data_IF_923480770842
#
_entry.id   IF_923480770842
#
_cell.length_a   1.000
_cell.length_b   1.000
_cell.length_c   1.000
_cell.angle_alpha   90.00
_cell.angle_beta   90.00
_cell.angle_gamma   90.00
#
_symmetry.space_group_name_H-M   'P 1'
#
loop_
_entity.id
_entity.type
_entity.pdbx_description
1 polymer ?
#
# COMPACT_ATOMS: atom_id res chain seq x y z
N UNK A 1 -16.57 10.57 -28.86
CA UNK A 1 -15.38 10.76 -28.03
C UNK A 1 -15.51 11.60 -26.60
N UNK A 2 -14.71 11.20 -25.66
CA UNK A 2 -15.12 11.51 -24.34
C UNK A 2 -15.11 12.98 -24.50
N UNK A 3 -16.03 13.89 -23.62
CA UNK A 3 -16.10 15.41 -23.15
C UNK A 3 -14.92 15.70 -22.42
N UNK A 4 -13.79 16.28 -22.90
CA UNK A 4 -12.64 16.77 -22.40
C UNK A 4 -12.94 17.33 -20.95
N UNK A 5 -14.00 18.11 -20.41
CA UNK A 5 -14.44 18.51 -19.11
C UNK A 5 -14.88 17.82 -18.19
N UNK A 6 -15.91 16.76 -18.66
CA UNK A 6 -15.40 15.69 -17.78
C UNK A 6 -14.27 14.37 -17.44
N UNK A 7 -13.14 14.17 -18.29
CA UNK A 7 -12.22 13.71 -18.24
C UNK A 7 -11.13 14.53 -17.35
N UNK A 8 -11.41 15.51 -17.09
CA UNK A 8 -11.06 16.51 -16.51
C UNK A 8 -11.05 16.88 -14.95
N UNK A 9 -12.30 16.33 -14.86
CA UNK A 9 -13.20 16.07 -13.57
C UNK A 9 -12.91 14.79 -12.59
N UNK A 10 -12.95 13.95 -13.38
CA UNK A 10 -12.72 12.33 -13.04
C UNK A 10 -10.69 12.51 -12.69
N UNK A 11 -10.31 13.55 -13.52
CA UNK A 11 -8.81 13.02 -12.80
C UNK A 11 -8.56 13.92 -11.73
N UNK A 12 -9.61 15.00 -11.37
CA UNK A 12 -9.35 15.68 -10.36
C UNK A 12 -9.80 14.96 -9.14
N UNK A 13 -10.85 14.47 -9.35
CA UNK A 13 -11.61 13.30 -7.88
C UNK A 13 -10.38 12.11 -8.13
N UNK A 14 -9.81 11.55 -8.74
CA UNK A 14 -8.94 10.40 -9.10
C UNK A 14 -7.96 11.06 -7.80
N UNK A 15 -6.99 12.64 -8.02
CA UNK A 15 -5.90 13.11 -7.40
C UNK A 15 -6.47 13.64 -6.30
N UNK A 16 -7.72 13.83 -6.21
CA UNK A 16 -7.78 14.35 -4.79
C UNK A 16 -8.18 13.13 -3.59
N UNK A 17 -9.33 12.51 -4.28
CA UNK A 17 -9.04 10.83 -2.99
C UNK A 17 -7.98 10.11 -3.24
N UNK A 18 -6.91 10.12 -3.73
CA UNK A 18 -5.57 9.36 -3.76
C UNK A 18 -4.64 9.88 -3.20
N UNK A 19 -4.58 11.39 -3.07
CA UNK A 19 -3.42 12.61 -2.62
C UNK A 19 -2.44 12.73 -3.75
N UNK A 20 -2.01 11.26 -4.01
CA UNK A 20 -0.73 12.00 -5.45
C UNK A 20 -0.92 10.50 -6.19
N UNK A 21 -0.79 10.80 -7.24
CA UNK A 21 -0.87 9.33 -8.42
C UNK A 21 0.10 10.21 -9.29
N UNK A 22 0.89 8.70 -10.17
CA UNK A 22 1.77 8.94 -11.33
C UNK A 22 1.05 9.64 -11.89
N UNK A 23 1.61 10.49 -13.11
CA UNK A 23 0.85 10.98 -14.36
C UNK A 23 1.00 9.93 -15.15
N UNK A 24 1.85 8.94 -15.71
CA UNK A 24 1.57 7.48 -16.38
C UNK A 24 0.27 6.58 -16.12
N UNK A 25 0.38 6.19 -14.82
CA UNK A 25 -1.15 5.97 -14.37
C UNK A 25 -2.67 7.07 -14.63
N UNK A 26 -2.75 8.04 -14.47
CA UNK A 26 -3.48 8.76 -15.05
C UNK A 26 -3.78 8.33 -16.50
N UNK A 27 -2.53 8.99 -17.46
CA UNK A 27 -2.53 8.88 -19.00
C UNK A 27 -3.41 7.32 -19.28
N UNK A 28 -3.10 6.69 -18.53
CA UNK A 28 -3.57 4.91 -18.49
C UNK A 28 -4.90 4.75 -17.84
N UNK A 29 -5.40 5.66 -17.45
CA UNK A 29 -6.99 5.36 -16.97
C UNK A 29 -8.10 6.28 -17.43
N UNK A 30 -7.14 7.57 -18.41
CA UNK A 30 -8.36 8.88 -18.35
C UNK A 30 -7.75 9.66 -19.62
N UNK A 31 -7.10 8.72 -20.30
CA UNK A 31 -6.41 9.32 -21.47
C UNK A 31 -4.95 10.64 -21.77
N UNK A 32 -4.98 10.79 -22.46
CA UNK A 32 -3.83 11.46 -22.56
C UNK A 32 -3.47 12.78 -22.19
N UNK A 33 -2.20 13.34 -21.28
CA UNK A 33 -2.09 14.45 -20.88
C UNK A 33 -3.49 15.67 -21.45
N UNK A 34 -3.01 15.91 -22.81
CA UNK A 34 -3.88 16.93 -23.35
C UNK A 34 -5.25 17.17 -23.39
N UNK A 35 -5.92 16.20 -22.67
CA UNK A 35 -7.34 16.29 -22.57
C UNK A 35 -7.96 16.78 -20.73
N UNK A 36 -6.49 17.08 -20.28
CA UNK A 36 -7.13 17.08 -18.95
C UNK A 36 -5.86 18.28 -18.44
N UNK A 37 -5.26 19.02 -19.18
CA UNK A 37 -4.11 19.53 -19.09
C UNK A 37 -4.33 21.06 -18.70
N UNK A 38 -5.47 21.25 -18.68
CA UNK A 38 -6.24 22.79 -18.15
C UNK A 38 -6.06 22.74 -16.54
N UNK A 39 -5.88 21.62 -16.01
CA UNK A 39 -6.08 21.28 -14.64
C UNK A 39 -4.63 21.70 -13.99
N UNK A 40 -3.63 21.48 -14.50
CA UNK A 40 -2.25 22.12 -14.26
C UNK A 40 -2.36 23.24 -14.66
N UNK A 41 -2.69 23.87 -15.58
CA UNK A 41 -2.77 25.35 -16.25
C UNK A 41 -3.09 26.29 -15.15
N UNK A 42 -3.97 26.04 -14.78
CA UNK A 42 -4.98 26.68 -14.12
C UNK A 42 -4.69 25.89 -12.30
N UNK A 43 -3.36 25.39 -12.57
CA UNK A 43 -3.04 24.97 -10.92
C UNK A 43 -3.94 24.21 -9.92
N UNK A 44 -4.75 23.57 -10.84
CA UNK A 44 -5.98 22.80 -9.60
C UNK A 44 -4.96 21.34 -9.08
N UNK A 45 -4.23 21.19 -10.44
CA UNK A 45 -3.39 19.88 -10.35
C UNK A 45 -2.29 20.60 -10.10
N UNK A 46 -1.12 19.54 -9.71
CA UNK A 46 0.65 20.42 -9.63
C UNK A 46 1.04 18.90 -10.07
N UNK A 47 1.86 19.26 -11.06
CA UNK A 47 2.91 17.75 -11.27
C UNK A 47 4.84 17.90 -10.51
N UNK A 48 4.98 16.84 -9.82
CA UNK A 48 6.21 17.11 -9.35
C UNK A 48 6.64 16.23 -9.59
N UNK A 49 7.79 16.17 -10.37
CA UNK A 49 9.29 15.09 -11.09
C UNK A 49 9.88 14.82 -9.02
N UNK A 50 9.72 13.42 -9.30
CA UNK A 50 10.02 12.18 -8.21
C UNK A 50 11.17 11.58 -8.97
N UNK A 51 11.51 10.60 -8.10
CA UNK A 51 12.21 9.86 -8.28
C UNK A 51 11.47 8.23 -8.73
N UNK A 52 10.36 8.28 -8.68
CA UNK A 52 9.46 7.57 -9.36
C UNK A 52 8.82 7.73 -10.28
N UNK A 53 9.37 9.02 -10.56
CA UNK A 53 8.81 9.92 -12.44
C UNK A 53 7.50 10.94 -11.68
N UNK A 54 7.05 11.37 -12.23
CA UNK A 54 6.22 12.70 -12.65
C UNK A 54 4.86 12.48 -11.66
N UNK A 55 4.36 12.74 -10.90
CA UNK A 55 3.44 12.45 -9.91
C UNK A 55 2.49 13.82 -9.73
N UNK A 56 1.31 13.39 -9.81
CA UNK A 56 0.53 14.83 -9.94
C UNK A 56 -0.42 14.15 -8.33
N UNK A 57 -0.01 15.99 -7.77
CA UNK A 57 -0.98 16.02 -6.69
C UNK A 57 -2.11 17.26 -7.11
N UNK A 58 -2.30 17.54 -6.16
CA UNK A 58 -3.86 18.63 -5.71
C UNK A 58 -2.36 20.14 -5.39
N UNK A 59 -3.47 20.96 -6.72
CA UNK A 59 -1.85 22.14 -6.51
C UNK A 59 -3.40 23.46 -5.47
N UNK A 60 -2.54 24.33 -5.19
CA UNK A 60 -3.13 25.44 -4.66
C UNK A 60 -4.54 25.60 -4.89
N UNK A 61 -4.81 26.28 -6.09
CA UNK A 61 -6.69 26.08 -6.51
C UNK A 61 -7.70 25.00 -5.85
N UNK A 62 -6.95 23.51 -6.47
CA UNK A 62 -7.55 22.32 -6.16
C UNK A 62 -7.68 21.98 -4.41
N UNK A 63 -6.84 22.44 -3.91
CA UNK A 63 -7.12 22.45 -2.20
C UNK A 63 -8.39 23.26 -1.99
N UNK A 64 -7.89 24.90 -1.98
CA UNK A 64 -9.49 25.84 -1.95
C UNK A 64 -10.33 25.58 -2.23
N UNK A 65 -10.77 24.86 -3.84
CA UNK A 65 -12.12 24.80 -4.24
C UNK A 65 -12.47 23.41 -3.89
N UNK A 66 -12.11 22.46 -3.63
CA UNK A 66 -12.48 21.35 -2.60
C UNK A 66 -12.48 21.60 -1.05
N UNK A 67 -11.93 23.05 -0.57
CA UNK A 67 -12.39 22.79 0.70
C UNK A 67 -13.70 23.95 1.20
N UNK A 68 -14.04 24.97 -0.25
CA UNK A 68 -15.15 25.10 -0.45
C UNK A 68 -15.99 24.28 -0.90
N UNK A 69 -16.05 23.47 -1.19
CA UNK A 69 -17.17 22.24 -1.88
C UNK A 69 -16.78 20.86 -1.75
N UNK A 70 -16.41 20.64 -0.81
CA UNK A 70 -16.25 19.30 0.11
C UNK A 70 -16.31 17.92 -0.32
N UNK A 71 -15.28 16.76 -1.01
CA UNK A 71 -15.97 15.79 -1.58
C UNK A 71 -16.85 15.01 -0.64
N UNK A 72 -17.57 13.67 -0.90
CA UNK A 72 -17.73 13.05 0.49
C UNK A 72 -16.79 12.13 0.72
N UNK A 73 -15.66 12.13 0.78
CA UNK A 73 -14.11 11.19 1.26
C UNK A 73 -13.11 12.15 1.63
N UNK A 74 -12.23 12.03 2.62
CA UNK A 74 -11.25 12.55 2.93
C UNK A 74 -9.98 12.89 2.00
N UNK A 75 -9.89 14.47 2.10
CA UNK A 75 -8.44 14.62 0.79
C UNK A 75 -7.37 14.83 1.57
N UNK A 76 -6.66 14.10 1.58
CA UNK A 76 -5.63 13.89 1.96
C UNK A 76 -4.46 14.80 1.67
N UNK A 77 -3.72 15.72 2.79
CA UNK A 77 -2.59 16.46 2.06
C UNK A 77 -1.47 16.12 1.85
N UNK A 78 -0.89 15.86 0.52
CA UNK A 78 0.46 15.46 0.24
C UNK A 78 0.95 16.68 -0.72
N UNK A 79 2.16 17.06 -0.40
CA UNK A 79 2.71 18.05 -1.22
C UNK A 79 4.01 18.10 -1.58
N UNK A 80 4.90 17.31 -0.30
CA UNK A 80 6.12 17.37 -0.44
C UNK A 80 6.63 16.15 -1.45
N UNK A 81 7.68 15.93 -2.13
CA UNK A 81 7.66 15.07 -3.36
C UNK A 81 7.99 13.92 -2.98
N UNK A 82 8.90 13.27 -1.91
CA UNK A 82 9.25 12.38 -0.99
C UNK A 82 7.68 11.78 -0.67
N UNK A 83 7.19 12.39 -0.14
CA UNK A 83 5.39 12.03 0.21
C UNK A 83 4.82 11.48 -0.60
N UNK A 84 4.67 12.45 -1.89
CA UNK A 84 4.15 12.21 -3.09
C UNK A 84 4.67 11.12 -3.77
N UNK A 85 5.79 10.99 -4.30
CA UNK A 85 6.44 9.78 -4.84
C UNK A 85 5.77 8.56 -4.01
N UNK A 86 6.05 8.21 -2.14
CA UNK A 86 5.72 7.42 -1.55
C UNK A 86 3.68 6.81 -1.93
N UNK A 87 3.16 7.87 -1.94
CA UNK A 87 1.94 7.87 -2.04
C UNK A 87 1.34 7.49 -3.27
N UNK A 88 2.21 8.14 -4.57
CA UNK A 88 1.91 7.54 -5.68
C UNK A 88 2.73 5.78 -6.05
N UNK A 89 3.66 5.40 -5.46
CA UNK A 89 3.78 4.13 -5.52
C UNK A 89 2.87 3.20 -4.99
N UNK A 90 2.54 3.48 -3.22
CA UNK A 90 1.49 2.87 -2.83
C UNK A 90 0.47 2.47 -3.93
N UNK A 91 -0.45 3.76 -4.24
CA UNK A 91 -1.52 3.47 -5.09
C UNK A 91 -1.66 3.08 -6.13
N UNK A 92 -0.13 2.46 -6.83
CA UNK A 92 0.20 2.10 -8.18
C UNK A 92 0.32 0.36 -7.62
N UNK A 93 1.05 0.24 -6.41
CA UNK A 93 0.98 -1.17 -5.59
C UNK A 93 -0.27 -1.73 -5.14
N UNK A 94 -1.47 -1.15 -4.78
CA UNK A 94 -3.04 -0.72 -4.73
C UNK A 94 -3.52 -1.67 -5.91
N UNK A 95 -3.45 -0.81 -6.87
CA UNK A 95 -4.02 -0.75 -8.08
C UNK A 95 -3.82 -2.13 -8.89
N UNK A 96 -2.13 -2.49 -8.73
CA UNK A 96 -1.97 -4.46 -9.41
C UNK A 96 -2.37 -5.33 -8.14
N UNK A 97 -2.44 -5.12 -6.79
CA UNK A 97 -3.45 -6.57 -6.42
C UNK A 97 -4.75 -6.13 -6.24
N UNK A 98 -5.51 -4.92 -6.43
CA UNK A 98 -6.61 -5.13 -6.98
C UNK A 98 -7.06 -5.72 -8.35
N UNK A 99 -6.19 -5.71 -9.12
CA UNK A 99 -6.24 -6.54 -10.34
C UNK A 99 -6.16 -8.11 -10.19
N UNK A 100 -5.89 -8.37 -8.93
CA UNK A 100 -5.70 -9.93 -7.85
C UNK A 100 -6.49 -10.26 -7.30
N UNK A 101 -7.91 -9.29 -7.21
CA UNK A 101 -9.19 -9.57 -6.30
C UNK A 101 -8.40 -9.15 -4.88
N UNK A 102 -7.45 -8.55 -4.49
CA UNK A 102 -7.59 -7.76 -3.35
C UNK A 102 -7.99 -6.62 -3.08
N UNK A 103 -8.32 -6.49 -2.03
CA UNK A 103 -9.41 -5.14 -1.76
C UNK A 103 -8.48 -4.39 -0.50
N UNK A 104 -8.51 -3.19 -0.50
CA UNK A 104 -8.18 -2.01 0.48
C UNK A 104 -9.42 -2.27 1.78
N UNK A 105 -8.86 -2.67 3.04
CA UNK A 105 -9.59 -2.76 4.10
C UNK A 105 -9.49 -1.34 4.78
N UNK A 106 -7.97 -0.75 5.21
CA UNK A 106 -7.50 0.64 5.78
C UNK A 106 -6.38 0.87 5.62
N UNK A 107 -5.99 1.99 5.67
CA UNK A 107 -4.28 2.76 5.89
C UNK A 107 -4.14 2.76 6.65
N UNK A 108 -2.79 2.60 7.58
CA UNK A 108 -2.71 3.12 8.60
C UNK A 108 -1.17 4.27 8.86
N UNK A 109 -1.47 5.01 9.12
CA UNK A 109 -1.03 6.34 8.77
C UNK A 109 -0.18 6.59 10.14
N UNK A 110 1.11 7.54 9.43
CA UNK A 110 1.97 8.04 11.10
C UNK A 110 1.64 8.77 11.82
N UNK A 111 1.67 8.63 13.04
CA UNK A 111 1.72 9.15 14.28
C UNK A 111 1.57 10.72 13.96
N UNK A 112 1.14 11.35 14.24
CA UNK A 112 1.79 13.27 14.37
C UNK A 112 2.75 12.97 15.77
N UNK A 113 3.80 14.02 15.57
CA UNK A 113 4.66 14.44 16.30
C UNK A 113 4.15 15.37 17.48
N UNK A 114 4.43 16.02 18.66
CA UNK A 114 4.54 16.86 19.35
C UNK A 114 4.45 18.33 18.38
N UNK A 115 5.41 18.31 17.11
CA UNK A 115 5.17 19.57 16.70
C UNK A 115 4.76 19.33 15.18
N UNK A 116 4.68 20.57 14.66
CA UNK A 116 4.12 20.43 13.42
C UNK A 116 2.78 20.68 13.34
N UNK A 117 2.60 21.04 11.40
CA UNK A 117 1.29 21.85 11.08
C UNK A 117 0.07 20.34 11.68
N UNK A 118 0.25 19.27 11.95
CA UNK A 118 -0.97 18.36 12.07
C UNK A 118 -0.83 18.19 14.06
N UNK A 119 -0.61 18.42 14.53
CA UNK A 119 -0.20 18.62 16.20
C UNK A 119 -0.94 19.88 16.59
N UNK A 120 -0.25 20.98 15.67
CA UNK A 120 -1.12 22.23 15.85
C UNK A 120 -2.82 22.52 15.56
N UNK A 121 -3.36 21.36 14.66
CA UNK A 121 -4.32 21.60 14.52
C UNK A 121 -5.17 19.73 15.04
N UNK A 122 -4.51 19.53 16.06
CA UNK A 122 -5.29 18.71 17.24
C UNK A 122 -5.09 17.22 16.99
N UNK A 123 -4.65 17.07 15.67
CA UNK A 123 -4.94 15.37 14.88
C UNK A 123 -3.65 14.64 15.44
N UNK A 124 -4.10 13.86 15.35
CA UNK A 124 -3.30 12.61 16.53
C UNK A 124 -2.49 11.81 15.15
N UNK A 125 -3.02 11.91 13.74
CA UNK A 125 -2.00 11.28 12.72
C UNK A 125 -1.82 12.11 11.35
N UNK A 126 -0.69 12.03 10.98
CA UNK A 126 -0.15 12.71 9.55
C UNK A 126 -0.64 12.14 8.06
N UNK A 127 -1.12 12.41 7.24
CA UNK A 127 -1.48 11.89 5.57
C UNK A 127 -0.78 11.11 5.35
N UNK A 128 0.49 11.18 6.01
CA UNK A 128 1.29 9.92 5.51
C UNK A 128 1.30 8.28 5.71
N UNK A 129 0.81 7.58 4.62
CA UNK A 129 0.80 5.89 4.91
C UNK A 129 1.58 5.50 5.37
N UNK A 130 1.63 4.97 5.76
CA UNK A 130 3.12 3.73 6.53
C UNK A 130 2.69 2.50 6.27
N UNK A 131 1.10 1.91 6.46
CA UNK A 131 0.75 0.74 5.67
C UNK A 131 -0.44 0.72 5.47
N UNK A 132 -0.59 -0.40 3.90
CA UNK A 132 -2.33 -0.60 4.19
C UNK A 132 -2.69 -1.80 4.56
N UNK A 133 -3.59 -2.32 5.62
CA UNK A 133 -3.97 -3.67 5.55
C UNK A 133 -5.17 -3.89 4.02
N UNK A 134 -4.71 -4.96 3.64
CA UNK A 134 -5.85 -5.57 2.22
C UNK A 134 -6.08 -6.70 3.07
N UNK A 135 -7.60 -6.95 2.08
CA UNK A 135 -8.31 -8.02 2.39
C UNK A 135 -7.62 -9.51 1.41
N UNK A 136 -7.33 -10.60 1.44
CA UNK A 136 -7.06 -11.86 0.40
C UNK A 136 -8.58 -11.98 -0.44
N UNK A 137 -8.26 -12.39 -1.87
CA UNK A 137 -9.77 -12.95 -2.31
C UNK A 137 -10.62 -14.19 -1.45
N UNK A 138 -11.51 -14.56 -1.72
CA UNK A 138 -12.32 -15.79 -0.81
C UNK A 138 -11.39 -16.84 -1.11
N UNK A 139 -11.06 -16.91 -2.14
CA UNK A 139 -10.58 -18.69 -2.37
C UNK A 139 -8.98 -18.34 -1.63
N UNK A 140 -8.61 -17.38 -1.37
CA UNK A 140 -7.07 -17.70 -0.92
C UNK A 140 -7.53 -17.40 0.79
N UNK A 141 -8.74 -16.83 0.73
CA UNK A 141 -8.79 -16.57 2.54
C UNK A 141 -9.17 -18.01 3.06
N UNK A 142 -9.81 -18.72 2.22
CA UNK A 142 -10.09 -20.37 2.07
C UNK A 142 -9.17 -21.44 2.42
N UNK A 143 -8.48 -21.32 2.08
CA UNK A 143 -7.03 -21.92 1.62
C UNK A 143 -6.40 -21.08 2.96
N UNK A 144 -6.01 -20.22 2.99
CA UNK A 144 -5.51 -19.54 4.64
C UNK A 144 -6.00 -20.21 5.74
N UNK A 145 -7.37 -20.22 5.95
CA UNK A 145 -8.51 -20.44 6.58
C UNK A 145 -7.79 -22.54 7.14
N UNK A 146 -8.30 -22.86 5.80
CA UNK A 146 -8.01 -24.40 5.91
C UNK A 146 -6.43 -24.57 6.43
N UNK A 147 -5.16 -24.00 5.59
CA UNK A 147 -4.32 -24.41 5.65
C UNK A 147 -3.64 -23.82 7.27
N UNK A 148 -4.51 -23.18 7.80
CA UNK A 148 -3.59 -22.79 9.77
C UNK A 148 -4.69 -23.35 10.55
N UNK A 149 -5.74 -23.98 10.04
CA UNK A 149 -6.86 -24.76 11.22
C UNK A 149 -6.24 -25.83 11.33
N UNK A 150 -5.53 -26.21 10.78
CA UNK A 150 -4.90 -28.02 10.71
C UNK A 150 -3.57 -27.52 11.95
N UNK A 151 -3.05 -26.27 12.61
CA UNK A 151 -2.33 -26.29 13.15
C UNK A 151 -2.31 -25.38 14.42
N UNK A 152 -3.50 -25.09 14.76
CA UNK A 152 -3.96 -24.37 15.97
C UNK A 152 -5.73 -24.79 16.88
N UNK A 153 -5.56 -24.97 17.93
CA UNK A 153 -6.92 -24.57 18.68
C UNK A 153 -7.37 -23.32 18.06
N UNK A 154 -8.72 -23.28 18.10
CA UNK A 154 -9.45 -22.63 16.77
C UNK A 154 -10.45 -21.25 18.38
N UNK A 155 -9.54 -21.15 19.13
CA UNK A 155 -10.34 -20.28 20.02
C UNK A 155 -10.24 -18.50 19.83
N UNK A 156 -10.87 -18.10 18.52
CA UNK A 156 -10.81 -16.81 17.87
C UNK A 156 -10.89 -15.93 19.53
N UNK A 157 -9.67 -15.60 20.38
CA UNK A 157 -10.14 -14.37 20.73
C UNK A 157 -10.65 -13.23 20.08
N UNK A 158 -11.82 -12.93 19.97
CA UNK A 158 -12.44 -11.96 19.52
C UNK A 158 -12.25 -10.66 19.29
N UNK A 159 -11.69 -10.54 20.33
CA UNK A 159 -10.63 -8.97 20.71
C UNK A 159 -9.63 -8.76 19.85
N UNK A 160 -8.99 -9.88 19.02
CA UNK A 160 -8.31 -9.64 18.62
C UNK A 160 -8.08 -8.64 17.88
N UNK A 161 -6.56 -7.60 17.33
CA UNK A 161 -6.52 -6.65 16.40
C UNK A 161 -6.02 -6.58 14.77
N UNK A 162 -7.40 -6.51 14.35
CA UNK A 162 -7.46 -6.68 13.36
C UNK A 162 -6.52 -7.07 12.20
N UNK A 163 -5.41 -6.66 11.80
CA UNK A 163 -4.02 -6.75 11.09
C UNK A 163 -3.36 -8.48 11.23
N UNK A 164 -3.84 -8.57 12.25
CA UNK A 164 -3.21 -10.50 13.26
C UNK A 164 -4.24 -11.85 12.80
N UNK A 165 -5.70 -11.56 12.13
CA UNK A 165 -5.91 -12.30 11.52
C UNK A 165 -5.84 -12.99 10.17
N UNK A 166 -5.87 -14.11 10.07
CA UNK A 166 -5.96 -14.62 8.16
C UNK A 166 -6.70 -14.36 7.39
N UNK A 167 -5.74 -13.55 6.60
CA UNK A 167 -6.20 -13.19 5.14
C UNK A 167 -6.69 -11.17 5.15
N UNK A 168 -5.32 -10.85 6.35
CA UNK A 168 -5.57 -9.69 6.16
C UNK A 168 -4.54 -8.67 6.05
N UNK A 169 -3.47 -9.78 5.17
CA UNK A 169 -2.18 -9.06 5.14
C UNK A 169 -1.87 -7.21 4.89
N UNK A 170 -0.35 -7.18 5.69
CA UNK A 170 -0.10 -5.74 5.07
C UNK A 170 0.76 -4.97 4.26
N UNK A 171 0.39 -4.12 3.61
CA UNK A 171 1.09 -4.15 2.02
C UNK A 171 1.73 -2.49 2.50
N UNK A 172 3.25 -2.95 2.41
CA UNK A 172 4.32 -1.95 2.85
C UNK A 172 4.47 -1.38 1.09
N UNK A 173 4.74 -0.13 0.80
CA UNK A 173 4.85 0.53 -0.57
C UNK A 173 5.71 1.72 0.21
N UNK A 174 7.18 1.89 -0.30
CA UNK A 174 8.07 3.37 0.07
C UNK A 174 8.90 3.33 -1.25
N UNK A 175 9.12 3.94 -1.20
CA UNK A 175 9.80 4.73 -2.83
C UNK A 175 11.06 5.98 -2.37
N UNK A 176 10.74 7.08 -1.91
CA UNK A 176 11.29 8.37 -1.57
C UNK A 176 13.06 8.10 -0.85
N UNK A 177 13.22 6.97 -0.11
CA UNK A 177 14.34 6.50 0.22
C UNK A 177 15.05 5.66 -1.04
N UNK A 178 14.64 5.25 -2.38
CA UNK A 178 15.35 4.47 -2.90
C UNK A 178 14.54 2.78 -2.29
N UNK A 179 13.09 2.61 -2.11
CA UNK A 179 12.70 1.49 -1.99
C UNK A 179 12.82 0.96 -0.62
N UNK A 180 12.08 -0.13 -0.21
CA UNK A 180 12.10 -0.99 0.41
C UNK A 180 13.28 -1.74 0.46
N UNK A 181 14.61 -1.61 1.06
CA UNK A 181 15.80 -2.55 0.96
C UNK A 181 15.60 -3.93 1.93
N UNK A 182 16.53 -4.62 1.90
CA UNK A 182 16.85 -5.82 2.79
C UNK A 182 16.62 -5.45 3.96
N UNK A 183 17.69 -4.68 4.87
CA UNK A 183 17.77 -4.48 6.08
C UNK A 183 16.39 -3.64 6.70
N UNK A 184 15.65 -2.99 5.84
CA UNK A 184 14.07 -2.83 6.18
C UNK A 184 13.03 -3.72 6.20
N UNK A 185 13.31 -4.64 5.16
CA UNK A 185 12.66 -5.94 5.17
C UNK A 185 12.84 -7.04 6.34
N UNK A 186 14.25 -7.51 6.75
CA UNK A 186 14.35 -7.92 7.67
C UNK A 186 13.51 -7.16 9.31
N UNK A 187 13.43 -6.20 9.14
CA UNK A 187 13.16 -5.32 10.62
C UNK A 187 11.17 -5.35 10.53
N UNK A 188 11.20 -5.29 9.51
CA UNK A 188 9.46 -5.42 9.07
C UNK A 188 8.83 -7.18 9.38
N UNK A 189 9.87 -8.05 9.18
CA UNK A 189 10.02 -9.13 9.29
C UNK A 189 10.01 -9.66 10.79
N UNK A 190 10.67 -9.26 11.25
CA UNK A 190 10.88 -9.26 13.38
C UNK A 190 9.72 -8.37 13.54
N UNK A 191 9.64 -7.60 13.33
CA UNK A 191 8.14 -6.69 13.99
C UNK A 191 6.54 -7.62 13.73
N UNK A 192 6.56 -8.07 13.13
CA UNK A 192 5.48 -9.02 12.64
C UNK A 192 5.91 -10.51 12.86
N UNK A 193 6.41 -11.17 13.04
CA UNK A 193 7.12 -12.05 14.36
C UNK A 193 6.68 -11.97 15.94
N UNK A 194 7.21 -10.84 16.40
CA UNK A 194 7.06 -10.57 17.92
C UNK A 194 5.88 -10.28 18.12
N UNK A 195 4.75 -9.50 17.21
CA UNK A 195 3.28 -9.59 17.47
C UNK A 195 2.54 -10.94 17.30
N UNK A 196 3.10 -11.56 16.38
CA UNK A 196 2.37 -12.79 16.08
C UNK A 196 3.23 -14.22 16.80
N UNK A 197 3.39 -14.12 17.89
CA UNK A 197 3.99 -14.76 18.67
C UNK A 197 3.30 -16.75 18.86
N UNK A 198 2.08 -16.45 18.78
CA UNK A 198 1.61 -17.24 18.16
C UNK A 198 1.30 -17.75 16.61
N UNK A 199 1.77 -17.39 15.65
CA UNK A 199 1.99 -18.23 14.12
C UNK A 199 1.18 -16.99 13.31
N UNK A 200 2.29 -16.59 12.22
CA UNK A 200 2.33 -15.96 11.35
C UNK A 200 0.77 -16.27 10.94
N UNK A 201 -0.25 -15.70 9.97
CA UNK A 201 -1.30 -16.10 10.16
C UNK A 201 -1.86 -15.37 7.98
N UNK A 202 -0.55 -14.36 7.85
CA UNK A 202 -1.16 -13.78 6.53
C UNK A 202 0.43 -13.18 6.50
N UNK A 203 0.63 -13.77 4.78
CA UNK A 203 1.77 -13.36 3.98
C UNK A 203 1.98 -11.57 4.41
N UNK A 204 3.30 -10.79 4.45
CA UNK A 204 3.32 -10.15 4.18
C UNK A 204 3.69 -9.20 2.99
N UNK A 205 2.61 -8.44 2.49
CA UNK A 205 3.09 -7.80 1.02
C UNK A 205 3.90 -6.35 0.98
N UNK A 206 4.89 -6.51 0.21
CA UNK A 206 6.22 -5.78 0.36
C UNK A 206 6.37 -5.19 -1.39
N UNK A 207 6.15 -4.00 -1.39
CA UNK A 207 6.17 -3.59 -2.99
C UNK A 207 7.76 -2.70 -2.57
N UNK A 208 8.54 -3.29 -4.22
CA UNK A 208 10.08 -3.00 -4.34
C UNK A 208 10.40 -2.35 -5.69
N UNK A 209 10.93 -1.59 -5.94
CA UNK A 209 11.48 -1.34 -7.51
C UNK A 209 12.34 -2.60 -7.86
N UNK A 210 12.97 -3.16 -7.53
CA UNK A 210 13.77 -4.31 -8.00
C UNK A 210 13.46 -5.55 -6.89
N UNK A 211 13.67 -6.77 -7.05
CA UNK A 211 13.93 -7.99 -6.37
C UNK A 211 14.84 -8.35 -5.58
N UNK A 212 16.28 -8.24 -6.28
CA UNK A 212 17.82 -8.16 -5.88
C UNK A 212 17.78 -9.34 -4.55
N UNK A 213 18.73 -8.77 -4.09
CA UNK A 213 18.71 -9.58 -3.01
C UNK A 213 18.21 -10.59 -1.79
N UNK A 214 17.03 -9.77 -2.00
CA UNK A 214 15.70 -10.07 -1.10
C UNK A 214 15.19 -11.71 -1.55
N UNK A 215 14.84 -11.34 -2.91
CA UNK A 215 14.16 -13.08 -3.12
C UNK A 215 15.49 -14.38 -2.76
N UNK A 216 16.50 -14.23 -2.94
CA UNK A 216 17.67 -15.06 -2.45
C UNK A 216 16.90 -14.81 -0.68
N UNK A 217 17.08 -14.29 0.17
CA UNK A 217 16.60 -14.15 1.51
C UNK A 217 15.38 -14.79 1.55
N UNK A 218 14.76 -14.41 1.12
CA UNK A 218 13.22 -15.15 1.30
C UNK A 218 13.13 -16.83 0.98
N UNK A 219 13.69 -17.15 -0.26
CA UNK A 219 14.02 -18.62 0.10
C UNK A 219 14.55 -19.16 0.59
N UNK A 220 15.71 -18.86 1.39
CA UNK A 220 16.01 -19.25 2.63
C UNK A 220 15.40 -19.10 3.43
N UNK A 221 14.23 -18.09 3.88
CA UNK A 221 13.82 -17.88 5.01
C UNK A 221 12.54 -19.06 5.18
N UNK A 222 11.79 -18.91 3.84
CA UNK A 222 10.85 -20.02 3.11
C UNK A 222 11.05 -21.72 3.82
N UNK A 223 12.05 -21.76 3.38
CA UNK A 223 12.55 -23.07 2.68
C UNK A 223 13.21 -23.24 4.85
N UNK A 224 13.68 -22.40 5.61
CA UNK A 224 13.49 -22.89 6.55
C UNK A 224 12.17 -23.04 7.65
N UNK A 225 11.26 -22.45 6.83
CA UNK A 225 9.83 -22.33 8.19
C UNK A 225 9.09 -23.50 7.11
N UNK A 226 9.31 -23.81 6.06
CA UNK A 226 8.98 -25.15 5.92
C UNK A 226 9.36 -26.15 6.13
N UNK A 227 10.59 -26.65 6.66
CA UNK A 227 11.17 -27.54 7.24
C UNK A 227 11.00 -27.87 8.53
N UNK A 228 11.25 -26.28 9.64
CA UNK A 228 10.24 -26.41 11.17
C UNK A 228 9.01 -27.23 10.92
N UNK A 229 8.44 -26.46 9.69
CA UNK A 229 6.40 -27.45 9.94
C UNK A 229 6.34 -28.78 9.58
N UNK A 230 7.27 -29.26 8.29
CA UNK A 230 7.45 -30.54 8.30
C UNK A 230 8.03 -31.54 9.28
N UNK A 231 8.47 -31.20 10.04
CA UNK A 231 9.69 -31.46 11.03
C UNK A 231 8.34 -31.59 12.50
N UNK A 232 7.48 -30.50 12.75
CA UNK A 232 6.31 -30.66 14.19
C UNK A 232 5.20 -31.21 13.35
N UNK A 233 4.75 -31.25 11.76
CA UNK A 233 3.77 -31.98 11.74
C UNK A 233 3.58 -33.26 11.46
N UNK A 234 5.09 -33.61 11.39
CA UNK A 234 5.60 -35.31 10.93
C UNK A 234 4.52 -36.14 9.19
N UNK A 235 4.54 -34.26 8.72
CA UNK A 235 4.18 -34.78 7.26
C UNK A 235 4.44 -33.67 6.54
N UNK A 236 4.96 -34.26 5.38
CA UNK A 236 5.69 -32.75 4.11
C UNK A 236 4.41 -31.98 4.20
N UNK A 237 4.95 -30.70 3.45
CA UNK A 237 3.97 -29.62 3.30
C UNK A 237 3.73 -29.64 1.69
N UNK A 238 2.32 -30.21 1.25
CA UNK A 238 2.17 -29.82 0.07
C UNK A 238 2.52 -28.42 -0.71
N UNK A 239 3.05 -28.07 -0.50
CA UNK A 239 3.46 -25.82 -0.81
C UNK A 239 4.33 -25.35 -0.01
N UNK A 240 5.22 -23.90 -0.28
CA UNK A 240 6.18 -24.05 0.48
C UNK A 240 5.28 -22.63 1.05
N UNK A 241 6.14 -22.52 2.00
CA UNK A 241 5.63 -21.22 3.56
C UNK A 241 5.97 -19.84 2.40
N UNK A 242 4.51 -19.37 2.13
CA UNK A 242 4.74 -17.50 1.47
C UNK A 242 4.67 -16.78 2.97
N UNK A 243 6.14 -16.40 3.01
CA UNK A 243 6.01 -15.34 4.49
C UNK A 243 5.66 -14.30 3.72
N UNK A 244 6.72 -13.77 2.46
CA UNK A 244 6.09 -12.43 2.10
C UNK A 244 6.39 -12.94 0.55
N UNK A 245 5.09 -11.62 0.09
CA UNK A 245 4.67 -11.50 -1.16
C UNK A 245 5.01 -10.39 -2.05
N UNK A 246 6.12 -10.59 -2.58
CA UNK A 246 6.45 -9.62 -3.44
C UNK A 246 6.28 -8.75 -4.50
N UNK A 247 5.72 -7.26 -4.80
CA UNK A 247 5.36 -7.18 -6.00
C UNK A 247 6.56 -6.18 -6.10
N UNK A 248 6.80 -6.26 -7.63
CA UNK A 248 7.63 -5.74 -8.18
C UNK A 248 7.40 -4.43 -9.25
N UNK A 249 7.84 -3.40 -8.49
CA UNK A 249 6.97 -1.76 -9.38
C UNK A 249 8.48 -1.44 -9.74
N UNK A 250 8.82 -1.39 -10.97
CA UNK A 250 10.00 -1.10 -11.57
C UNK A 250 10.15 0.66 -11.26
N UNK A 251 11.35 1.23 -11.23
CA UNK A 251 11.50 3.24 -11.61
C UNK A 251 11.01 2.74 -12.66
N UNK A 252 10.82 3.89 -12.93
CA UNK A 252 10.92 4.27 -14.70
C UNK A 252 11.78 4.66 -15.37
#
# INVERSE_FOLDING_TARGET
MSDPHRIAKLVLIDVARNGAVTTRSMIARHGPKPNWRILLEDGYVTELQTIYGAVLTLGPLGRTGLAETPPPFPVPYVAAPGTAADRAYLMDAIAVLERDNYSVIRHLYKKAGKVGTAACKGRDTTDQITSTVMRVPPDRLRYLEWKYHRFIDTSPRSGGYIPERPGYPRLYATISGGGIRLPRLRKLMALHRDHQRIRWRSPLIVAVPEEGDMRAYLRQLEARETALIERASLRPVDEPVTLVHLIVLPLP
#
